data_IF_159479806613
#
_entry.id   IF_159479806613
#
_cell.length_a   1.000
_cell.length_b   1.000
_cell.length_c   1.000
_cell.angle_alpha   90.00
_cell.angle_beta   90.00
_cell.angle_gamma   90.00
#
_symmetry.space_group_name_H-M   'P 1'
#
loop_
_entity.id
_entity.type
_entity.pdbx_description
1 polymer ?
#
# COMPACT_ATOMS: atom_id res chain seq x y z
N UNK A 1 -25.48 40.65 3.48
CA UNK A 1 -25.57 41.73 2.01
C UNK A 1 -24.09 40.56 1.47
N UNK A 2 -24.49 39.35 1.13
CA UNK A 2 -23.50 38.58 0.16
C UNK A 2 -23.87 37.89 -0.70
N UNK A 3 -23.53 38.71 -1.99
CA UNK A 3 -24.11 37.44 -2.95
C UNK A 3 -23.64 36.66 -3.73
N UNK A 4 -23.87 35.42 -3.70
CA UNK A 4 -23.49 34.41 -4.25
C UNK A 4 -24.51 34.05 -5.74
N UNK A 5 -23.70 34.20 -6.73
CA UNK A 5 -24.63 34.34 -8.27
C UNK A 5 -24.66 32.34 -8.37
N UNK A 6 -25.44 31.78 -8.54
CA UNK A 6 -26.07 30.84 -10.02
C UNK A 6 -24.92 29.34 -9.86
N UNK A 7 -26.09 28.21 -8.82
CA UNK A 7 -26.27 27.47 -10.20
C UNK A 7 -25.57 26.40 -11.16
N UNK A 8 -25.34 25.40 -10.56
CA UNK A 8 -25.20 24.07 -11.52
C UNK A 8 -26.04 22.61 -10.49
N UNK A 9 -26.75 22.49 -11.32
CA UNK A 9 -27.96 21.10 -11.30
C UNK A 9 -27.00 19.98 -11.54
N UNK A 10 -26.73 18.67 -11.23
CA UNK A 10 -26.07 17.87 -11.54
C UNK A 10 -26.57 16.70 -10.63
N UNK A 11 -27.38 15.69 -10.85
CA UNK A 11 -28.13 14.72 -10.89
C UNK A 11 -26.55 13.60 -10.77
N UNK A 12 -26.51 13.65 -9.39
CA UNK A 12 -25.25 12.48 -9.52
C UNK A 12 -25.81 10.97 -9.47
N UNK A 13 -25.62 10.78 -10.48
CA UNK A 13 -25.80 9.37 -10.79
C UNK A 13 -24.99 8.84 -11.19
N UNK A 14 -24.33 7.37 -11.40
CA UNK A 14 -22.90 6.96 -11.77
C UNK A 14 -21.53 7.91 -11.30
N UNK A 15 -20.86 7.24 -11.05
CA UNK A 15 -20.45 5.83 -10.75
C UNK A 15 -19.47 5.47 -9.50
N UNK A 16 -20.01 4.35 -9.52
CA UNK A 16 -19.74 3.60 -8.22
C UNK A 16 -17.96 3.56 -8.33
N UNK A 17 -17.01 4.25 -7.79
CA UNK A 17 -15.60 3.70 -7.86
C UNK A 17 -15.09 2.30 -7.45
N UNK A 18 -15.48 1.77 -8.13
CA UNK A 18 -14.75 0.24 -8.37
C UNK A 18 -13.23 0.55 -8.25
N UNK A 19 -13.05 0.68 -6.59
CA UNK A 19 -11.87 0.47 -6.23
C UNK A 19 -11.17 -0.90 -6.86
N UNK A 20 -10.53 -0.41 -7.56
CA UNK A 20 -9.94 -1.77 -8.33
C UNK A 20 -8.55 -2.00 -7.34
N UNK A 21 -9.05 -3.20 -7.86
CA UNK A 21 -7.56 -3.80 -6.45
C UNK A 21 -6.73 -3.99 -6.69
N UNK A 22 -6.20 -3.19 -6.77
CA UNK A 22 -4.51 -3.22 -7.50
C UNK A 22 -3.96 -4.68 -7.30
N UNK A 23 -4.26 -5.77 -8.11
CA UNK A 23 -3.92 -6.39 -8.20
C UNK A 23 -2.26 -7.12 -8.20
N UNK A 24 -1.48 -6.09 -7.91
CA UNK A 24 0.18 -6.16 -8.07
C UNK A 24 0.78 -5.52 -6.42
N UNK A 25 0.48 -5.30 -5.74
CA UNK A 25 1.00 -4.46 -4.30
C UNK A 25 0.22 -4.27 -3.07
N UNK A 26 0.61 -5.48 -1.89
CA UNK A 26 0.13 -5.49 -1.18
C UNK A 26 0.60 -4.68 0.61
N UNK A 27 -0.05 -3.93 1.13
CA UNK A 27 0.47 -3.17 2.38
C UNK A 27 0.24 -3.92 3.23
N UNK A 28 1.82 -4.21 4.10
CA UNK A 28 1.82 -4.94 5.39
C UNK A 28 2.87 -4.39 6.41
N UNK A 29 1.53 -4.12 7.40
CA UNK A 29 2.32 -3.36 8.66
C UNK A 29 3.12 -4.52 9.55
N UNK A 30 4.57 -3.88 9.54
CA UNK A 30 5.20 -4.88 10.61
C UNK A 30 4.48 -5.03 11.78
N UNK A 31 4.72 -6.49 12.19
CA UNK A 31 4.35 -6.42 13.33
C UNK A 31 6.11 -6.69 14.49
N UNK A 32 5.88 -6.72 15.58
CA UNK A 32 6.75 -6.38 16.50
C UNK A 32 7.64 -8.06 16.46
N UNK A 33 8.78 -8.23 16.32
CA UNK A 33 9.12 -9.47 15.85
C UNK A 33 9.37 -9.95 14.19
N UNK A 34 8.69 -9.29 13.53
CA UNK A 34 8.99 -9.74 12.03
C UNK A 34 10.46 -8.86 11.10
N UNK A 35 10.31 -9.81 10.76
CA UNK A 35 12.22 -9.38 9.93
C UNK A 35 11.77 -9.27 8.37
N UNK A 36 12.41 -8.90 7.31
CA UNK A 36 12.11 -8.96 6.00
C UNK A 36 12.29 -9.97 5.63
N UNK A 37 13.34 -11.13 6.52
CA UNK A 37 13.55 -11.91 5.83
C UNK A 37 12.32 -13.06 5.79
N UNK A 38 11.73 -12.92 7.04
CA UNK A 38 10.18 -13.89 7.58
C UNK A 38 8.63 -13.44 6.32
N UNK A 39 8.73 -11.82 6.26
CA UNK A 39 7.88 -11.23 5.75
C UNK A 39 8.01 -11.78 4.71
N UNK A 40 9.44 -11.89 3.87
CA UNK A 40 9.54 -12.14 2.19
C UNK A 40 9.31 -13.33 2.27
N UNK A 41 9.10 -14.55 2.89
CA UNK A 41 9.21 -16.22 2.97
C UNK A 41 7.85 -16.38 3.19
N UNK A 42 6.85 -15.31 3.64
CA UNK A 42 5.08 -15.51 4.07
C UNK A 42 4.42 -14.89 3.30
N UNK A 43 5.06 -13.60 2.46
CA UNK A 43 4.04 -13.02 1.76
C UNK A 43 4.52 -13.33 0.48
N UNK A 44 5.84 -13.20 -0.23
CA UNK A 44 6.32 -13.73 -1.32
C UNK A 44 6.46 -15.68 -1.58
N UNK A 45 6.76 -16.10 -0.53
CA UNK A 45 7.34 -17.24 -0.50
C UNK A 45 8.74 -17.61 -0.77
N UNK A 46 9.44 -16.63 -0.53
CA UNK A 46 11.01 -16.85 -1.01
C UNK A 46 11.17 -16.04 0.03
N UNK A 47 12.42 -16.09 0.80
CA UNK A 47 13.25 -15.75 1.93
C UNK A 47 13.92 -14.46 0.51
N UNK A 48 15.00 -14.98 -0.42
CA UNK A 48 15.56 -14.27 -1.54
C UNK A 48 15.29 -13.19 -2.04
N UNK A 49 13.88 -12.81 -1.97
CA UNK A 49 12.85 -11.98 -2.53
C UNK A 49 12.85 -10.62 -1.58
N UNK A 50 13.40 -10.83 -0.40
CA UNK A 50 13.62 -9.74 0.54
C UNK A 50 14.05 -8.34 -0.09
N UNK A 51 15.19 -8.44 -0.95
CA UNK A 51 15.62 -7.05 -1.71
C UNK A 51 14.86 -6.54 -2.23
N UNK A 52 13.66 -6.95 -2.97
CA UNK A 52 12.75 -6.74 -3.81
C UNK A 52 11.78 -5.58 -2.74
N UNK A 53 11.46 -5.86 -1.49
CA UNK A 53 11.01 -5.19 -0.46
C UNK A 53 11.51 -4.01 -0.20
N UNK A 54 13.14 -4.18 -0.01
CA UNK A 54 14.06 -2.82 0.62
C UNK A 54 13.61 -2.17 -1.22
N UNK A 55 14.16 -2.50 -1.80
CA UNK A 55 14.21 -1.47 -3.15
C UNK A 55 12.46 -0.86 -3.72
N UNK A 56 11.62 -1.36 -3.11
CA UNK A 56 10.46 -1.02 -3.23
C UNK A 56 9.77 -0.08 -2.51
N UNK A 57 10.73 -0.16 -0.95
CA UNK A 57 9.80 0.85 0.37
C UNK A 57 11.49 1.57 0.14
N UNK A 58 12.48 1.94 -0.76
CA UNK A 58 13.49 2.79 -0.14
C UNK A 58 13.85 2.22 1.10
N UNK A 59 13.83 1.17 1.52
CA UNK A 59 14.62 1.20 3.29
C UNK A 59 16.18 1.23 2.86
N UNK A 60 17.35 1.86 3.58
CA UNK A 60 18.50 1.77 3.80
C UNK A 60 18.90 0.55 3.90
N UNK A 61 18.40 -0.29 4.54
CA UNK A 61 19.20 -1.72 4.38
C UNK A 61 17.90 -2.94 4.73
N UNK A 62 18.22 -3.56 6.06
CA UNK A 62 17.50 -4.42 6.56
C UNK A 62 16.49 -4.10 7.53
N UNK A 63 17.08 -2.81 7.80
CA UNK A 63 16.02 -2.28 9.37
C UNK A 63 14.77 -2.27 9.21
N UNK A 64 14.20 -2.76 9.63
CA UNK A 64 12.64 -2.35 9.85
C UNK A 64 11.73 -2.37 11.07
N UNK A 65 11.04 -1.41 11.63
CA UNK A 65 10.14 -1.00 12.85
C UNK A 65 9.14 -1.34 13.08
N UNK A 66 8.56 -2.23 13.99
CA UNK A 66 7.42 -2.88 13.85
C UNK A 66 6.00 -1.37 14.38
N UNK A 67 4.95 -1.45 13.48
CA UNK A 67 3.71 -0.37 13.22
C UNK A 67 4.41 0.38 11.77
N UNK A 68 5.60 -0.42 11.28
CA UNK A 68 6.09 0.49 9.54
C UNK A 68 5.06 -0.23 9.01
N UNK A 69 4.58 0.60 7.17
CA UNK A 69 3.84 -0.28 6.66
C UNK A 69 4.92 -0.06 5.11
N UNK A 70 4.85 -1.15 5.26
CA UNK A 70 5.89 -2.16 3.93
C UNK A 70 4.83 -2.58 3.02
N UNK A 71 5.35 -1.51 1.66
CA UNK A 71 5.01 -2.20 0.23
C UNK A 71 5.34 -3.80 -0.36
N UNK A 72 4.43 -4.56 -0.56
CA UNK A 72 4.86 -6.18 -1.05
C UNK A 72 4.42 -6.25 -2.20
N UNK A 73 5.83 -6.23 -3.09
CA UNK A 73 5.53 -6.60 -4.42
C UNK A 73 4.72 -8.29 -4.41
N UNK A 74 3.42 -8.24 -5.14
CA UNK A 74 2.63 -9.78 -5.47
C UNK A 74 3.51 -10.86 -6.05
N UNK A 75 3.13 -12.19 -5.63
CA UNK A 75 3.83 -13.24 -5.61
C UNK A 75 3.66 -13.59 -7.09
#
# INVERSE_FOLDING_TARGET
>A
MYFYPFRVHIFWQRHGYYKAKQPGKVDYEVQRGDTLWKIAQKLLGSVSRYPEIISLNQLDGDMIYAGQVLRIPKK
#
